data_IF_486019780875
#
_entry.id   IF_486019780875
#
_cell.length_a   1.000
_cell.length_b   1.000
_cell.length_c   1.000
_cell.angle_alpha   90.00
_cell.angle_beta   90.00
_cell.angle_gamma   90.00
#
_symmetry.space_group_name_H-M   'P 1'
#
loop_
_entity.id
_entity.type
_entity.pdbx_description
1 polymer ?
#
# COMPACT_ATOMS: atom_id res chain seq x y z
N UNK A 1 -22.68 11.18 32.43
CA UNK A 1 -22.55 10.06 31.42
C UNK A 1 -21.80 10.54 30.12
N UNK A 2 -22.38 11.30 29.40
CA UNK A 2 -22.36 11.78 28.22
C UNK A 2 -20.55 12.43 28.12
N UNK A 3 -20.28 12.88 28.98
CA UNK A 3 -18.90 13.68 29.05
C UNK A 3 -17.79 12.78 29.25
N UNK A 4 -17.83 11.41 29.30
CA UNK A 4 -16.68 10.35 29.45
C UNK A 4 -17.04 9.93 28.28
N UNK A 5 -17.86 9.96 27.73
CA UNK A 5 -17.69 9.07 26.32
C UNK A 5 -17.27 9.93 25.10
N UNK A 6 -17.52 11.55 25.65
CA UNK A 6 -17.07 12.15 24.43
C UNK A 6 -15.72 12.33 24.27
N UNK A 7 -15.06 11.74 25.71
CA UNK A 7 -13.36 12.12 25.84
C UNK A 7 -12.87 10.75 25.42
N UNK A 8 -13.41 9.76 25.57
CA UNK A 8 -13.07 8.69 24.83
C UNK A 8 -13.45 8.54 23.75
N UNK A 9 -13.91 8.87 22.82
CA UNK A 9 -14.34 8.83 21.02
C UNK A 9 -13.13 9.95 20.76
N UNK A 10 -12.66 11.06 21.66
CA UNK A 10 -11.55 12.18 20.96
C UNK A 10 -10.36 11.31 21.85
N UNK A 11 -9.71 10.71 22.43
CA UNK A 11 -8.78 9.65 22.64
C UNK A 11 -8.46 8.82 22.09
N UNK A 12 -9.70 7.95 21.88
CA UNK A 12 -9.37 6.98 20.49
C UNK A 12 -9.12 7.52 18.75
N UNK A 13 -9.81 8.64 18.62
CA UNK A 13 -9.66 9.60 17.61
C UNK A 13 -7.82 9.56 17.71
N UNK A 14 -7.33 10.30 18.86
CA UNK A 14 -6.53 11.12 19.13
C UNK A 14 -5.46 9.99 19.00
N UNK A 15 -5.94 8.75 19.38
CA UNK A 15 -4.65 7.72 19.45
C UNK A 15 -4.60 7.08 18.08
N UNK A 16 -5.79 6.49 17.21
CA UNK A 16 -5.58 6.30 15.92
C UNK A 16 -4.60 7.64 15.21
N UNK A 17 -4.99 8.81 15.20
CA UNK A 17 -3.99 9.79 14.33
C UNK A 17 -2.43 9.36 15.32
N UNK A 18 -2.21 8.99 16.31
CA UNK A 18 -0.97 9.11 17.12
C UNK A 18 -0.32 7.77 16.87
N UNK A 19 -1.12 6.71 16.41
CA UNK A 19 -0.97 5.34 16.18
C UNK A 19 -0.48 5.11 14.40
N UNK A 20 -1.05 5.89 13.97
CA UNK A 20 -0.91 6.61 12.24
C UNK A 20 0.36 7.28 11.87
N UNK A 21 0.28 8.03 13.53
CA UNK A 21 1.88 8.57 13.11
C UNK A 21 3.27 7.93 13.49
N UNK A 22 3.23 6.78 14.28
CA UNK A 22 3.82 6.04 14.93
C UNK A 22 4.76 4.94 14.05
N UNK A 23 3.69 4.13 13.42
CA UNK A 23 4.33 3.56 12.23
C UNK A 23 4.65 4.02 10.86
N UNK A 24 4.17 5.42 10.46
CA UNK A 24 4.71 6.43 10.03
C UNK A 24 6.32 6.80 10.52
N UNK A 25 6.11 7.02 11.54
CA UNK A 25 7.96 7.43 12.03
C UNK A 25 9.02 6.57 12.15
N UNK A 26 8.87 5.28 12.32
CA UNK A 26 9.85 3.74 12.20
C UNK A 26 10.09 4.13 10.43
N UNK A 27 9.11 3.91 9.67
CA UNK A 27 9.74 3.59 8.08
C UNK A 27 9.72 4.93 7.66
N UNK A 28 9.84 6.46 7.72
CA UNK A 28 9.83 7.38 7.36
C UNK A 28 11.19 7.78 7.46
N UNK A 29 12.06 7.29 8.24
CA UNK A 29 13.45 7.83 9.21
C UNK A 29 14.45 7.72 7.76
N UNK A 30 13.79 7.54 6.21
CA UNK A 30 14.56 8.20 5.26
C UNK A 30 13.40 8.64 4.18
N UNK A 31 13.27 9.57 3.59
CA UNK A 31 12.93 10.36 3.21
C UNK A 31 12.90 9.94 1.97
N UNK A 32 14.24 9.21 1.35
CA UNK A 32 13.78 9.17 -0.01
C UNK A 32 13.66 7.20 0.08
N UNK A 33 12.75 6.20 0.32
CA UNK A 33 12.51 5.55 0.39
C UNK A 33 11.39 5.17 1.30
N UNK A 34 10.19 5.52 1.11
CA UNK A 34 9.01 4.86 1.62
C UNK A 34 8.61 3.78 0.68
N UNK A 35 7.64 3.12 0.76
CA UNK A 35 7.14 1.51 0.06
C UNK A 35 6.05 2.16 -0.93
N UNK A 36 5.65 1.76 -1.78
CA UNK A 36 4.67 2.25 -2.64
C UNK A 36 3.38 1.42 -2.11
N UNK A 37 2.40 2.16 -1.83
CA UNK A 37 1.22 1.33 -1.22
C UNK A 37 0.42 1.10 -3.22
N UNK A 38 0.60 -0.17 -2.58
CA UNK A 38 -0.49 -1.21 -4.23
C UNK A 38 -1.36 -1.41 -4.12
N UNK A 39 -2.58 -1.16 -4.99
CA UNK A 39 -3.75 -1.59 -5.91
C UNK A 39 -3.64 -3.18 -5.63
N UNK A 40 -3.78 -4.24 -4.85
CA UNK A 40 -3.79 -5.31 -4.97
C UNK A 40 -5.26 -6.20 -5.53
N UNK A 41 -5.19 -6.32 -6.78
CA UNK A 41 -6.59 -6.94 -6.84
C UNK A 41 -6.49 -8.74 -7.42
N UNK A 42 -7.40 -9.67 -6.83
CA UNK A 42 -7.31 -11.09 -7.33
C UNK A 42 -7.10 -11.59 -8.89
N UNK A 43 -7.05 -12.11 -8.85
CA UNK A 43 -6.68 -13.28 -10.06
C UNK A 43 -7.28 -14.56 -9.85
N UNK A 44 -8.35 -14.30 -10.69
CA UNK A 44 -9.58 -15.33 -11.02
C UNK A 44 -9.24 -16.50 -11.91
N UNK A 45 -8.05 -16.18 -12.26
CA UNK A 45 -6.94 -17.78 -13.18
C UNK A 45 -6.08 -18.68 -12.53
N UNK A 46 -5.88 -18.04 -11.27
CA UNK A 46 -4.93 -18.63 -10.37
C UNK A 46 -5.91 -19.03 -9.06
N UNK A 47 -6.94 -18.91 -8.90
CA UNK A 47 -8.22 -18.90 -7.70
C UNK A 47 -8.61 -20.83 -7.33
N UNK A 48 -7.97 -20.72 -6.54
CA UNK A 48 -9.01 -22.40 -6.77
C UNK A 48 -10.62 -22.86 -6.97
N UNK A 49 -10.63 -23.91 -7.36
CA UNK A 49 -12.54 -23.81 -7.63
C UNK A 49 -13.01 -23.89 -6.60
N UNK A 50 -12.95 -23.69 -5.10
CA UNK A 50 -13.60 -23.45 -4.04
C UNK A 50 -13.83 -22.16 -3.65
N UNK A 51 -12.75 -21.48 -3.88
CA UNK A 51 -12.43 -19.72 -3.43
C UNK A 51 -13.48 -19.01 -4.21
N UNK A 52 -14.82 -18.25 -3.58
CA UNK A 52 -15.73 -17.13 -4.62
C UNK A 52 -15.13 -16.02 -4.35
N UNK A 53 -14.58 -15.10 -5.69
CA UNK A 53 -14.36 -14.15 -5.33
C UNK A 53 -15.28 -13.26 -5.63
N UNK A 54 -15.41 -12.07 -5.01
CA UNK A 54 -16.51 -10.72 -4.86
C UNK A 54 -15.82 -10.31 -6.48
N UNK A 55 -16.89 -9.55 -6.77
CA UNK A 55 -17.19 -8.49 -8.15
C UNK A 55 -16.12 -7.51 -7.69
N UNK A 56 -16.43 -7.10 -7.27
CA UNK A 56 -14.73 -6.04 -6.66
C UNK A 56 -13.53 -6.69 -6.71
N UNK A 57 -13.33 -7.89 -6.98
CA UNK A 57 -11.76 -8.53 -7.11
C UNK A 57 -10.76 -8.20 -5.54
N UNK A 58 -11.45 -7.85 -4.74
CA UNK A 58 -10.57 -7.64 -3.35
C UNK A 58 -11.02 -8.46 -2.72
N UNK A 59 -12.40 -9.10 -2.34
CA UNK A 59 -12.72 -10.27 -1.33
C UNK A 59 -13.03 -11.48 -1.99
N UNK A 60 -12.44 -12.44 -0.82
CA UNK A 60 -12.52 -13.91 -1.09
C UNK A 60 -12.95 -14.56 -0.51
N UNK A 61 -13.96 -15.55 -0.28
CA UNK A 61 -14.39 -16.65 0.80
C UNK A 61 -14.18 -18.08 0.09
N UNK A 62 -13.74 -19.11 0.72
CA UNK A 62 -13.94 -20.13 0.67
C UNK A 62 -15.35 -21.19 0.69
N UNK A 63 -15.81 -21.77 0.26
CA UNK A 63 -17.16 -22.54 0.58
C UNK A 63 -17.18 -24.24 -0.07
N UNK A 64 -17.45 -24.88 0.51
CA UNK A 64 -17.99 -26.20 0.10
C UNK A 64 -18.50 -26.12 -1.17
N UNK A 65 -18.71 -25.42 -1.63
CA UNK A 65 -19.23 -25.88 -3.18
C UNK A 65 -18.14 -25.36 -4.26
N UNK A 66 -17.93 -25.85 -4.91
CA UNK A 66 -16.88 -26.47 -5.77
C UNK A 66 -17.55 -25.56 -7.29
N UNK A 67 -16.97 -24.75 -7.82
CA UNK A 67 -17.03 -23.85 -9.43
C UNK A 67 -16.80 -25.00 -10.12
N UNK A 68 -17.63 -25.11 -11.38
CA UNK A 68 -16.82 -25.51 -13.04
C UNK A 68 -16.41 -24.34 -13.84
N UNK A 69 -14.69 -24.58 -13.05
CA UNK A 69 -13.95 -23.39 -13.72
C UNK A 69 -13.51 -24.39 -15.03
N UNK A 70 -13.08 -23.46 -16.20
CA UNK A 70 -12.12 -24.16 -17.27
C UNK A 70 -10.33 -24.52 -16.30
N UNK A 71 -10.17 -25.85 -16.78
CA UNK A 71 -8.87 -26.28 -16.44
C UNK A 71 -7.34 -25.44 -17.25
N UNK A 72 -6.92 -24.59 -16.21
CA UNK A 72 -5.72 -23.67 -16.52
C UNK A 72 -4.43 -23.97 -15.12
N UNK A 73 -3.65 -24.15 -15.93
CA UNK A 73 -2.22 -24.46 -15.36
C UNK A 73 -1.61 -23.33 -14.49
N UNK A 74 -2.06 -22.35 -14.08
CA UNK A 74 -2.43 -21.35 -13.20
C UNK A 74 -3.09 -21.47 -12.16
N UNK A 75 -4.08 -21.91 -12.22
CA UNK A 75 -5.18 -22.82 -11.05
C UNK A 75 -4.66 -23.57 -9.91
N UNK A 76 -4.49 -23.02 -9.06
CA UNK A 76 -4.20 -23.96 -7.55
C UNK A 76 -5.51 -25.28 -7.85
N UNK A 77 -5.06 -26.29 -7.13
CA UNK A 77 -6.08 -27.38 -7.77
C UNK A 77 -6.37 -27.89 -6.19
N UNK A 78 -5.16 -27.67 -5.65
CA UNK A 78 -5.20 -28.76 -3.86
C UNK A 78 -5.07 -27.84 -2.65
N UNK A 79 -4.30 -26.75 -3.07
CA UNK A 79 -4.54 -26.15 -1.73
C UNK A 79 -5.61 -24.52 -2.01
N UNK A 80 -6.31 -24.21 -1.04
CA UNK A 80 -7.75 -23.20 -1.48
C UNK A 80 -7.00 -21.63 -1.13
N UNK A 81 -6.26 -21.88 -2.64
CA UNK A 81 -5.23 -20.62 -2.93
C UNK A 81 -5.47 -19.49 -4.03
N UNK A 82 -5.08 -18.29 -3.86
CA UNK A 82 -5.19 -17.48 -5.21
C UNK A 82 -4.51 -16.41 -4.84
N UNK A 83 -4.18 -16.10 -6.31
CA UNK A 83 -2.45 -15.13 -6.11
C UNK A 83 -3.35 -13.62 -6.80
N UNK A 84 -3.06 -12.54 -6.35
CA UNK A 84 -2.92 -10.97 -6.40
C UNK A 84 -2.68 -10.82 -7.72
N UNK A 85 -2.84 -10.14 -9.03
CA UNK A 85 -2.65 -9.69 -10.38
C UNK A 85 -1.34 -9.15 -10.83
N UNK A 86 -0.92 -8.57 -9.33
CA UNK A 86 0.85 -7.76 -9.32
C UNK A 86 1.33 -8.45 -9.25
N UNK A 87 2.75 -7.95 -9.94
CA UNK A 87 3.75 -8.28 -10.32
C UNK A 87 4.91 -7.70 -9.88
N UNK A 88 5.93 -8.29 -8.64
CA UNK A 88 7.05 -7.33 -8.71
C UNK A 88 8.26 -8.04 -8.56
N UNK A 89 9.12 -7.62 -9.86
CA UNK A 89 10.56 -7.96 -9.67
C UNK A 89 11.40 -6.81 -9.70
N UNK A 90 11.32 -5.32 -8.75
CA UNK A 90 11.97 -4.70 -7.80
C UNK A 90 11.14 -3.72 -6.90
N UNK A 91 11.86 -3.22 -6.38
CA UNK A 91 11.31 -2.16 -5.74
C UNK A 91 10.54 -2.41 -4.25
N UNK A 92 10.02 -1.30 -3.60
CA UNK A 92 9.32 -1.54 -2.12
C UNK A 92 7.66 -1.19 -2.09
N UNK A 93 7.33 -2.54 -2.04
CA UNK A 93 5.58 -2.52 -2.04
C UNK A 93 4.97 -3.15 -0.81
N UNK A 94 3.26 -2.27 -0.66
CA UNK A 94 2.72 -2.22 0.52
C UNK A 94 1.76 -2.95 0.25
N UNK A 95 0.84 -3.13 1.33
CA UNK A 95 -0.59 -3.65 0.71
C UNK A 95 -1.12 -4.13 2.22
N UNK A 96 -2.25 -4.00 2.40
CA UNK A 96 -3.46 -4.12 3.83
C UNK A 96 -4.07 -5.44 3.19
N UNK A 97 -4.35 -6.26 4.32
CA UNK A 97 -5.33 -7.61 4.27
C UNK A 97 -6.41 -7.09 5.32
N UNK A 98 -7.25 -7.24 5.28
CA UNK A 98 -8.28 -7.06 6.53
C UNK A 98 -8.83 -8.65 6.70
N UNK A 99 -8.12 -9.33 7.91
CA UNK A 99 -8.73 -10.84 8.16
C UNK A 99 -9.55 -10.91 8.88
N UNK A 100 -10.04 -9.72 9.50
CA UNK A 100 -11.46 -9.63 10.57
C UNK A 100 -11.70 -10.29 11.63
N UNK A 101 -12.18 -11.41 12.23
CA UNK A 101 -12.16 -12.61 12.66
C UNK A 101 -12.15 -14.03 12.39
N UNK A 102 -11.46 -13.94 11.63
CA UNK A 102 -11.58 -15.33 10.46
C UNK A 102 -10.07 -16.09 11.26
N UNK A 103 -10.98 -17.70 11.46
CA UNK A 103 -10.56 -18.48 12.27
C UNK A 103 -8.75 -19.15 11.81
N UNK A 104 -8.97 -19.03 10.52
CA UNK A 104 -7.53 -19.43 9.84
C UNK A 104 -7.80 -18.43 8.54
N UNK A 105 -6.55 -18.92 7.91
CA UNK A 105 -6.12 -18.03 6.68
C UNK A 105 -4.33 -18.02 6.86
N UNK A 106 -3.84 -17.86 5.07
CA UNK A 106 -2.20 -17.37 5.01
C UNK A 106 -2.00 -16.60 4.26
N UNK A 107 -1.35 -15.49 3.96
CA UNK A 107 -0.98 -14.07 3.32
C UNK A 107 0.45 -14.22 3.17
N UNK A 108 0.85 -13.10 2.31
CA UNK A 108 1.98 -13.12 1.76
C UNK A 108 2.34 -13.10 0.78
N UNK A 109 3.55 -13.53 0.06
CA UNK A 109 4.03 -13.16 -0.88
C UNK A 109 4.82 -15.10 -1.81
N UNK A 110 4.69 -15.09 -2.94
CA UNK A 110 4.93 -16.15 -3.38
C UNK A 110 5.68 -15.81 -4.81
N UNK A 111 6.41 -16.80 -5.28
CA UNK A 111 7.36 -16.95 -6.68
C UNK A 111 6.13 -16.90 -7.70
N UNK A 112 6.03 -16.26 -8.82
CA UNK A 112 4.70 -16.84 -9.86
C UNK A 112 4.85 -17.64 -10.22
N UNK A 113 6.19 -18.49 -10.75
CA UNK A 113 6.13 -19.88 -11.40
C UNK A 113 6.08 -20.82 -10.10
N UNK A 114 5.59 -20.99 -9.18
CA UNK A 114 5.08 -21.70 -7.68
C UNK A 114 4.44 -23.15 -8.54
N UNK A 115 4.51 -24.02 -7.47
CA UNK A 115 3.55 -25.15 -8.04
C UNK A 115 2.70 -25.01 -7.31
N UNK A 116 1.47 -25.25 -8.70
CA UNK A 116 0.37 -25.04 -7.71
C UNK A 116 -0.54 -26.06 -8.40
N UNK A 117 0.02 -26.99 -8.20
CA UNK A 117 -0.20 -28.53 -7.93
C UNK A 117 -0.18 -29.55 -7.56
N UNK A 118 -0.87 -30.10 -6.76
CA UNK A 118 -0.59 -30.94 -5.58
C UNK A 118 0.15 -30.27 -4.32
N UNK A 119 0.12 -31.22 -3.15
CA UNK A 119 0.38 -30.64 -1.77
C UNK A 119 2.00 -30.54 -1.46
N UNK A 120 2.84 -29.74 -2.41
CA UNK A 120 3.94 -29.01 -2.12
C UNK A 120 3.58 -27.98 -0.30
N UNK A 121 4.51 -28.16 0.47
CA UNK A 121 4.66 -27.54 1.68
C UNK A 121 4.96 -26.03 1.29
N UNK A 122 4.56 -24.78 1.27
CA UNK A 122 3.88 -23.90 1.49
C UNK A 122 5.69 -22.97 2.11
N UNK A 123 6.79 -22.96 1.88
CA UNK A 123 7.84 -22.45 2.26
C UNK A 123 8.58 -21.86 1.56
N UNK A 124 9.73 -21.05 2.11
CA UNK A 124 10.65 -20.06 1.10
C UNK A 124 11.50 -20.82 -0.32
N UNK A 125 11.70 -22.00 0.53
CA UNK A 125 12.31 -22.88 -0.36
C UNK A 125 11.52 -23.24 -2.03
N UNK A 126 9.98 -23.62 -2.05
CA UNK A 126 9.39 -23.85 -2.20
C UNK A 126 8.78 -22.43 -3.01
N UNK A 127 9.35 -21.16 -2.77
CA UNK A 127 9.12 -19.87 -3.40
C UNK A 127 7.58 -19.48 -2.52
N UNK A 128 7.57 -19.09 -0.81
CA UNK A 128 6.86 -18.79 -0.37
C UNK A 128 7.09 -18.20 0.42
N UNK A 129 6.60 -17.14 0.79
CA UNK A 129 6.82 -16.21 2.20
C UNK A 129 5.81 -15.67 2.61
N UNK A 130 5.16 -16.19 3.79
CA UNK A 130 3.73 -15.96 4.25
C UNK A 130 3.55 -16.22 5.90
N UNK A 131 2.67 -15.63 6.36
CA UNK A 131 2.37 -16.06 7.75
C UNK A 131 1.15 -17.10 7.61
N UNK A 132 0.72 -17.55 8.59
CA UNK A 132 -0.95 -18.45 8.76
C UNK A 132 -1.17 -18.15 10.06
N UNK A 133 -2.61 -18.21 10.09
CA UNK A 133 -3.09 -18.49 11.57
C UNK A 133 -3.90 -19.57 10.77
N UNK A 134 -3.54 -20.73 11.45
CA UNK A 134 -3.93 -22.54 11.25
C UNK A 134 -4.24 -23.13 13.10
N UNK A 135 -4.87 -23.76 12.97
CA UNK A 135 -6.27 -24.19 14.39
C UNK A 135 -5.93 -23.10 15.41
N UNK A 136 -5.16 -22.99 16.10
CA UNK A 136 -5.55 -22.25 17.53
C UNK A 136 -3.81 -21.26 17.43
N UNK A 137 -3.28 -21.20 16.64
CA UNK A 137 -2.11 -20.47 16.73
C UNK A 137 -1.20 -20.15 14.99
N UNK A 138 -0.49 -18.48 15.22
CA UNK A 138 0.17 -18.18 14.71
C UNK A 138 1.00 -18.58 14.14
N UNK A 139 1.41 -18.84 12.67
CA UNK A 139 2.83 -19.63 12.44
C UNK A 139 3.27 -18.46 10.95
N UNK A 140 4.92 -18.23 11.03
CA UNK A 140 5.60 -18.13 10.12
C UNK A 140 5.49 -19.34 8.92
N UNK A 141 5.71 -19.42 7.62
CA UNK A 141 5.33 -20.95 6.53
C UNK A 141 6.81 -21.32 6.62
N UNK A 142 8.36 -21.10 7.39
CA UNK A 142 9.12 -21.43 7.39
C UNK A 142 9.27 -22.68 7.54
N UNK A 143 10.88 -23.91 6.77
CA UNK A 143 10.39 -25.47 6.40
C UNK A 143 10.06 -25.98 7.54
N UNK A 144 10.61 -25.25 9.31
CA UNK A 144 10.21 -25.84 10.70
C UNK A 144 9.34 -24.61 10.74
N UNK A 145 8.27 -24.88 10.59
CA UNK A 145 6.64 -24.12 10.78
C UNK A 145 7.42 -23.10 12.15
N UNK A 146 7.43 -21.84 12.07
CA UNK A 146 8.00 -20.61 13.32
C UNK A 146 6.62 -20.18 14.05
N UNK A 147 6.36 -21.30 15.29
CA UNK A 147 5.53 -20.34 15.99
C UNK A 147 5.34 -18.52 16.21
N UNK A 148 3.86 -17.75 16.13
CA UNK A 148 4.52 -16.53 16.37
C UNK A 148 3.44 -16.51 18.06
N UNK A 149 4.35 -15.58 19.04
CA UNK A 149 3.68 -15.48 20.08
C UNK A 149 3.22 -14.05 19.84
N UNK A 150 2.04 -14.12 19.34
CA UNK A 150 1.44 -12.29 18.89
C UNK A 150 0.58 -12.44 20.40
N UNK A 151 0.50 -10.74 20.73
CA UNK A 151 -0.13 -10.70 21.84
C UNK A 151 -1.38 -10.14 22.03
N UNK A 152 -1.82 -10.72 20.85
CA UNK A 152 -3.45 -10.20 20.14
C UNK A 152 -3.88 -10.75 18.77
N UNK A 153 -4.74 -11.44 18.34
CA UNK A 153 -5.30 -11.17 17.52
C UNK A 153 -5.19 -10.43 16.25
N UNK A 154 -4.78 -10.37 15.08
CA UNK A 154 -4.50 -9.16 14.14
C UNK A 154 -5.75 -9.01 13.71
N UNK A 155 -6.19 -8.35 13.50
CA UNK A 155 -7.48 -8.24 12.11
C UNK A 155 -7.55 -7.69 10.97
N UNK A 156 -6.15 -7.04 10.97
CA UNK A 156 -5.73 -6.98 9.92
C UNK A 156 -4.11 -6.78 10.05
N UNK A 157 -3.73 -7.37 8.74
CA UNK A 157 -2.42 -7.41 8.47
C UNK A 157 -1.33 -6.91 7.14
N UNK A 158 -0.83 -6.11 7.48
CA UNK A 158 0.31 -5.36 6.51
C UNK A 158 1.47 -6.59 5.89
N UNK A 159 1.24 -6.06 4.77
CA UNK A 159 2.82 -6.77 4.05
C UNK A 159 3.30 -5.71 3.18
N UNK A 160 5.01 -5.89 3.71
CA UNK A 160 5.82 -5.14 3.00
C UNK A 160 6.72 -6.17 2.41
N UNK A 161 7.14 -5.89 1.06
CA UNK A 161 8.34 -6.35 0.42
C UNK A 161 9.01 -5.57 -0.04
N UNK A 162 10.63 -5.80 0.26
CA UNK A 162 11.44 -5.18 0.13
C UNK A 162 12.08 -5.72 -1.04
N UNK A 163 12.10 -5.68 -2.40
CA UNK A 163 12.62 -7.14 -3.32
C UNK A 163 14.45 -6.89 -3.11
N UNK A 164 14.75 -5.50 -3.66
CA UNK A 164 16.57 -5.05 -2.50
C UNK A 164 17.05 -5.86 -1.98
N UNK A 165 16.40 -5.66 -0.73
CA UNK A 165 16.95 -6.72 0.36
C UNK A 165 16.54 -7.62 1.13
N UNK A 166 15.69 -8.35 0.00
CA UNK A 166 15.55 -9.70 0.00
C UNK A 166 14.42 -9.80 1.15
N UNK A 167 13.68 -8.89 1.92
CA UNK A 167 12.64 -8.89 3.17
C UNK A 167 11.41 -8.88 2.57
N UNK A 168 10.75 -9.90 3.62
CA UNK A 168 8.77 -9.84 3.35
C UNK A 168 9.04 -9.62 4.93
N UNK A 169 7.71 -8.39 5.51
CA UNK A 169 7.40 -8.19 7.31
C UNK A 169 6.15 -7.71 6.92
N UNK A 170 5.89 -8.72 7.89
CA UNK A 170 4.41 -8.40 8.73
C UNK A 170 3.97 -7.47 9.71
N UNK A 171 2.92 -6.66 9.91
CA UNK A 171 2.59 -5.93 10.91
C UNK A 171 1.38 -6.21 10.77
N UNK A 172 0.81 -5.91 12.35
CA UNK A 172 -0.56 -6.30 12.77
C UNK A 172 -0.75 -4.58 12.91
N UNK A 173 -1.91 -3.96 11.69
CA UNK A 173 -2.30 -2.49 11.59
C UNK A 173 -2.92 -1.82 12.66
N UNK A 174 -3.53 -2.88 13.55
CA UNK A 174 -4.69 -2.51 14.70
C UNK A 174 -3.83 -1.50 15.46
N UNK A 175 -2.45 -2.21 15.73
CA UNK A 175 -1.82 -1.60 17.07
C UNK A 175 0.57 -1.31 16.25
N UNK A 176 0.27 -1.65 15.10
CA UNK A 176 1.73 -1.29 14.47
C UNK A 176 2.86 -2.31 15.13
N UNK A 177 2.24 -3.61 15.77
CA UNK A 177 3.01 -4.64 15.85
C UNK A 177 3.60 -4.94 15.15
N UNK A 178 4.98 -5.26 14.98
CA UNK A 178 6.06 -6.53 14.00
C UNK A 178 4.81 -7.79 14.23
N UNK A 179 4.64 -8.46 13.48
CA UNK A 179 4.54 -10.10 13.57
C UNK A 179 5.36 -10.95 13.44
N UNK A 180 6.10 -10.63 12.02
CA UNK A 180 7.22 -11.88 11.34
C UNK A 180 8.01 -10.92 9.95
N UNK A 181 9.16 -10.76 10.39
CA UNK A 181 9.86 -10.54 9.02
C UNK A 181 10.80 -11.96 7.86
N UNK A 182 10.42 -12.35 6.98
CA UNK A 182 11.61 -12.73 6.41
C UNK A 182 12.73 -12.47 5.78
N UNK A 183 13.63 -12.36 6.04
CA UNK A 183 14.68 -11.33 5.55
C UNK A 183 16.45 -12.15 4.77
N UNK A 184 17.08 -11.52 3.75
CA UNK A 184 18.07 -11.97 3.32
C UNK A 184 17.43 -13.14 2.07
N UNK A 185 16.16 -13.24 1.78
CA UNK A 185 15.70 -14.04 0.94
C UNK A 185 16.10 -13.68 -0.24
N UNK A 186 17.14 -14.61 -1.12
CA UNK A 186 17.65 -14.31 -2.51
C UNK A 186 16.40 -14.78 -3.55
N UNK A 187 15.43 -13.75 -3.83
CA UNK A 187 14.37 -13.63 -5.05
C UNK A 187 14.80 -13.79 -6.30
N UNK A 188 14.37 -14.67 -7.28
CA UNK A 188 14.65 -14.93 -8.45
C UNK A 188 13.41 -15.03 -9.03
N UNK A 189 13.77 -14.08 -10.22
CA UNK A 189 12.37 -13.58 -10.77
C UNK A 189 10.86 -13.55 -10.01
N UNK A 190 9.76 -12.91 -10.63
CA UNK A 190 8.52 -11.99 -10.47
C UNK A 190 8.07 -12.68 -9.33
N UNK A 191 8.07 -11.75 -8.15
CA UNK A 191 6.87 -12.49 -6.71
C UNK A 191 5.48 -11.42 -6.56
N UNK A 192 4.60 -12.22 -6.17
CA UNK A 192 2.90 -12.21 -6.65
C UNK A 192 2.49 -11.84 -5.00
N UNK A 193 1.49 -11.29 -4.92
CA UNK A 193 0.60 -11.69 -3.82
C UNK A 193 0.33 -12.63 -2.94
N UNK A 194 0.14 -13.54 -2.28
CA UNK A 194 -0.61 -14.79 -2.16
C UNK A 194 -1.56 -14.67 -0.52
N UNK A 195 -2.44 -15.48 -0.81
CA UNK A 195 -3.59 -15.74 -0.11
C UNK A 195 -4.52 -17.17 -0.44
N UNK A 196 -4.66 -17.80 0.70
CA UNK A 196 -5.42 -18.78 1.19
C UNK A 196 -6.49 -18.75 2.54
N UNK A 197 -7.36 -19.48 2.46
CA UNK A 197 -8.10 -19.46 3.50
C UNK A 197 -8.33 -21.32 3.45
N UNK A 198 -8.72 -21.52 5.04
CA UNK A 198 -8.45 -22.85 5.46
C UNK A 198 -9.86 -23.25 5.54
N UNK A 199 -10.69 -22.74 6.30
CA UNK A 199 -12.29 -22.65 6.00
C UNK A 199 -12.85 -22.17 5.64
N UNK A 200 -14.35 -22.39 5.58
CA UNK A 200 -15.39 -22.07 5.03
C UNK A 200 -16.14 -21.24 6.52
N UNK A 201 -16.22 -20.19 5.71
CA UNK A 201 -16.85 -18.75 6.80
C UNK A 201 -17.79 -17.73 6.07
N UNK A 202 -18.67 -16.93 6.94
CA UNK A 202 -18.99 -15.66 6.58
C UNK A 202 -18.74 -14.78 6.24
N UNK A 203 -17.09 -14.21 6.78
CA UNK A 203 -16.38 -13.27 6.41
C UNK A 203 -15.85 -13.75 5.64
N UNK A 204 -15.41 -12.55 4.44
CA UNK A 204 -14.33 -12.77 3.59
C UNK A 204 -13.21 -12.80 3.80
N UNK A 205 -11.96 -12.96 3.45
CA UNK A 205 -10.61 -12.37 3.35
C UNK A 205 -10.95 -11.32 2.61
N UNK A 206 -10.66 -10.19 2.98
CA UNK A 206 -10.13 -8.87 1.85
C UNK A 206 -9.31 -8.09 1.87
N UNK A 207 -8.75 -7.54 0.59
CA UNK A 207 -7.49 -6.52 0.33
C UNK A 207 -8.10 -5.12 0.99
N UNK A 208 -7.75 -4.52 1.48
CA UNK A 208 -7.78 -2.99 1.90
C UNK A 208 -7.43 -2.43 0.45
N UNK A 209 -8.06 -1.04 0.06
CA UNK A 209 -8.22 -0.45 -0.81
C UNK A 209 -6.82 0.57 -0.61
N UNK A 210 -6.06 1.11 -1.48
CA UNK A 210 -4.94 1.91 -1.48
C UNK A 210 -6.06 3.31 -0.83
N UNK A 211 -5.65 3.60 0.08
CA UNK A 211 -6.29 5.47 0.88
C UNK A 211 -4.70 5.91 0.54
N UNK A 212 -5.79 6.54 -0.29
CA UNK A 212 -4.82 8.46 -0.95
C UNK A 212 -5.26 9.18 0.58
N UNK A 213 -4.16 10.04 1.22
CA UNK A 213 -4.29 10.84 2.53
C UNK A 213 -5.38 11.92 1.65
N UNK A 214 -5.70 12.70 2.99
CA UNK A 214 -7.09 13.36 3.17
C UNK A 214 -7.13 13.74 1.62
N UNK A 215 -8.22 13.93 0.84
CA UNK A 215 -8.47 15.07 0.21
C UNK A 215 -8.61 15.91 0.02
N UNK A 216 -7.65 16.49 -0.89
CA UNK A 216 -7.18 17.87 -1.74
C UNK A 216 -8.78 18.97 -1.31
N UNK A 217 -8.99 19.20 -0.17
CA UNK A 217 -10.47 20.35 -0.32
C UNK A 217 -10.13 21.47 -1.27
N UNK A 218 -10.51 21.49 -2.39
CA UNK A 218 -10.22 22.57 -3.16
C UNK A 218 -10.86 23.64 -2.73
N UNK A 219 -9.99 24.88 -1.87
CA UNK A 219 -10.90 25.78 -1.54
C UNK A 219 -11.50 26.86 -2.70
N UNK A 220 -11.99 26.26 -3.77
CA UNK A 220 -12.47 27.67 -4.48
C UNK A 220 -13.05 28.76 -3.46
N UNK A 221 -11.80 29.67 -3.30
CA UNK A 221 -11.77 31.12 -3.28
C UNK A 221 -13.03 31.91 -4.36
N UNK A 222 -14.12 31.87 -4.35
CA UNK A 222 -15.10 32.83 -5.36
C UNK A 222 -14.57 34.06 -4.89
N UNK A 223 -13.83 34.50 -5.83
CA UNK A 223 -13.35 36.02 -5.80
C UNK A 223 -14.09 36.71 -6.81
N UNK A 224 -15.44 37.05 -5.80
CA UNK A 224 -16.40 38.07 -6.09
C UNK A 224 -16.91 38.65 -5.03
N UNK A 225 -15.97 39.29 -4.10
CA UNK A 225 -16.55 40.21 -3.29
C UNK A 225 -15.65 41.30 -2.33
N UNK A 226 -16.04 42.38 -2.38
CA UNK A 226 -14.73 43.80 -1.80
C UNK A 226 -14.21 44.06 -3.20
N UNK A 227 -15.37 44.64 -3.69
CA UNK A 227 -14.88 45.91 -4.78
C UNK A 227 -15.77 46.68 -3.98
N UNK A 228 -15.42 47.98 -3.04
CA UNK A 228 -16.08 48.98 -2.27
C UNK A 228 -15.20 49.35 -0.89
N UNK A 229 -14.18 49.94 -0.64
CA UNK A 229 -14.37 51.33 -0.40
C UNK A 229 -12.94 51.77 -0.33
N UNK A 230 -12.26 52.71 -0.54
CA UNK A 230 -11.54 53.60 -0.25
C UNK A 230 -12.02 54.95 -0.78
N UNK A 231 -12.37 55.89 -0.42
CA UNK A 231 -12.28 57.45 -0.70
C UNK A 231 -10.55 58.08 -0.80
N UNK A 232 -10.42 58.55 -2.40
CA UNK A 232 -9.33 59.37 -2.24
C UNK A 232 -9.23 60.79 -1.67
N UNK A 233 -8.15 60.86 -0.63
CA UNK A 233 -7.65 62.58 -0.25
C UNK A 233 -6.23 62.68 -0.64
N UNK A 234 -5.92 64.03 -0.80
CA UNK A 234 -4.59 64.39 -1.35
C UNK A 234 -3.34 65.25 -0.63
N UNK A 235 -2.30 64.56 -0.77
CA UNK A 235 -0.99 65.27 -0.15
C UNK A 235 0.14 65.26 -1.03
N UNK A 236 0.88 65.95 -1.87
CA UNK A 236 1.25 67.47 -1.64
C UNK A 236 2.48 67.69 -1.08
N UNK A 237 3.90 67.41 -2.05
CA UNK A 237 4.66 68.39 -1.86
C UNK A 237 5.89 68.38 -2.60
N UNK A 238 5.78 69.10 -4.31
CA UNK A 238 6.63 70.07 -4.13
C UNK A 238 8.30 69.40 -3.97
N UNK A 239 8.72 69.36 -5.65
CA UNK A 239 10.33 69.98 -6.26
C UNK A 239 11.79 69.80 -5.71
N UNK A 240 12.25 69.52 -6.75
CA UNK A 240 13.58 70.03 -7.01
C UNK A 240 14.13 69.14 -8.25
N UNK A 241 14.60 69.62 -9.85
CA UNK A 241 15.09 70.60 -10.18
C UNK A 241 16.34 70.42 -10.62
N UNK A 242 16.44 70.07 -12.14
CA UNK A 242 18.22 70.23 -12.75
C UNK A 242 18.84 69.14 -12.95
N UNK A 243 19.60 68.80 -13.82
CA UNK A 243 19.72 69.42 -14.99
C UNK A 243 20.78 68.55 -15.95
N UNK A 244 20.42 68.75 -17.39
CA UNK A 244 21.31 68.22 -18.32
C UNK A 244 22.59 67.04 -18.90
N UNK A 245 22.35 66.94 -20.15
CA UNK A 245 23.58 66.91 -21.00
C UNK A 245 23.68 64.70 -21.30
N UNK A 246 24.10 64.09 -22.50
CA UNK A 246 23.92 64.71 -23.51
C UNK A 246 24.33 63.25 -24.23
N UNK A 247 24.09 62.28 -25.26
CA UNK A 247 24.59 61.92 -26.84
C UNK A 247 25.40 60.71 -26.31
N UNK A 248 25.12 59.10 -26.74
CA UNK A 248 25.70 59.60 -28.00
C UNK A 248 25.03 57.81 -28.31
N UNK A 249 24.62 57.60 -29.68
CA UNK A 249 24.38 56.82 -30.60
C UNK A 249 24.94 55.36 -30.65
N UNK A 250 24.06 54.36 -31.10
CA UNK A 250 23.95 53.79 -32.06
C UNK A 250 24.47 51.67 -32.07
N UNK A 251 23.28 50.98 -32.46
CA UNK A 251 23.41 49.93 -33.49
C UNK A 251 23.96 48.88 -33.52
N UNK A 252 23.83 47.73 -33.12
CA UNK A 252 23.51 46.43 -34.04
C UNK A 252 24.47 46.25 -35.49
N UNK A 253 24.90 45.08 -36.45
CA UNK A 253 24.47 43.60 -35.87
C UNK A 253 25.31 42.41 -36.36
N UNK A 254 24.54 41.81 -36.23
CA UNK A 254 24.80 40.11 -37.33
C UNK A 254 25.93 39.07 -37.63
N UNK A 255 25.40 37.78 -37.42
CA UNK A 255 26.44 37.16 -38.09
C UNK A 255 26.42 36.80 -39.11
N UNK A 256 27.02 35.99 -39.58
CA UNK A 256 27.09 35.23 -40.50
C UNK A 256 28.48 33.26 -40.68
N UNK A 257 27.67 32.35 -40.31
CA UNK A 257 27.38 31.28 -41.29
C UNK A 257 28.54 30.93 -42.38
N UNK A 258 28.59 29.62 -42.19
CA UNK A 258 29.10 28.16 -42.75
C UNK A 258 29.99 28.08 -43.76
N UNK A 259 30.60 26.76 -43.60
CA UNK A 259 31.18 26.55 -44.87
C UNK A 259 32.67 25.91 -45.04
N UNK A 260 32.14 24.11 -44.97
CA UNK A 260 33.66 23.16 -45.47
C UNK A 260 34.72 23.21 -46.08
N UNK A 261 35.64 22.48 -46.19
CA UNK A 261 35.61 21.85 -46.97
C UNK A 261 35.44 20.43 -46.61
#
# INVERSE_FOLDING_TARGET
>A
MYMYVCVYIIFFFLRRKTMSCHLSCSLMLRPALSPSLVDVTLDPDTAHPHLFLYEDSKSVRLEDSRQKLPEKPERFDSWPCVLGRETFTSGRHFWEVEVGDRADWAVGVCRENVVKKGFDPMTPQNGFWAVELYGSGYWALTPQRTPLPLAGPPRRVGIFLDYESGDVSFYNMANGAPIYTFSNASFSGPLRPFFCLWSCGKKPLTICPPTDGPERVTVVVDAEDFAKEIPLSPMGEDSASGDTDTLHSKLIPTQPSQGAP
#
